data_IF_632921129981
#
_entry.id   IF_632921129981
#
_cell.length_a   1.000
_cell.length_b   1.000
_cell.length_c   1.000
_cell.angle_alpha   90.00
_cell.angle_beta   90.00
_cell.angle_gamma   90.00
#
_symmetry.space_group_name_H-M   'P 1'
#
loop_
_entity.id
_entity.type
_entity.pdbx_description
1 polymer ?
#
# COMPACT_ATOMS: atom_id res chain seq x y z
N UNK A 1 40.49 0.16 -7.42
CA UNK A 1 40.23 -1.14 -6.81
C UNK A 1 39.41 -1.09 -5.46
N UNK A 2 39.44 -0.12 -4.64
CA UNK A 2 39.27 0.01 -3.20
C UNK A 2 37.52 0.01 -3.13
N UNK A 3 36.92 0.66 -4.43
CA UNK A 3 35.58 0.68 -4.75
C UNK A 3 34.37 -0.75 -4.41
N UNK A 4 34.73 -1.56 -5.04
CA UNK A 4 34.23 -2.42 -5.08
C UNK A 4 34.30 -3.69 -4.06
N UNK A 5 35.40 -3.48 -3.44
CA UNK A 5 35.29 -4.21 -2.29
C UNK A 5 34.02 -3.44 -1.46
N UNK A 6 34.12 -2.23 -0.95
CA UNK A 6 33.69 -1.44 -0.08
C UNK A 6 31.76 -2.09 -0.60
N UNK A 7 31.47 -1.92 -1.40
CA UNK A 7 30.87 -2.34 -2.34
C UNK A 7 29.76 -3.58 -1.82
N UNK A 8 30.37 -4.53 -1.79
CA UNK A 8 30.82 -5.94 -1.39
C UNK A 8 30.57 -6.05 0.07
N UNK A 9 31.30 -5.63 0.79
CA UNK A 9 30.94 -5.32 2.06
C UNK A 9 29.88 -4.69 2.62
N UNK A 10 29.48 -3.31 1.99
CA UNK A 10 28.10 -2.70 2.47
C UNK A 10 27.21 -4.15 1.95
N UNK A 11 27.02 -4.35 0.79
CA UNK A 11 25.89 -5.16 0.29
C UNK A 11 25.65 -6.63 1.67
N UNK A 12 26.84 -7.49 1.74
CA UNK A 12 27.46 -8.25 2.76
C UNK A 12 26.31 -7.83 4.70
N UNK A 13 26.83 -6.65 4.84
CA UNK A 13 26.24 -6.10 5.92
C UNK A 13 24.93 -5.19 5.70
N UNK A 14 24.32 -5.02 4.73
CA UNK A 14 22.85 -5.07 4.58
C UNK A 14 21.92 -6.50 4.76
N UNK A 15 22.90 -7.58 3.83
CA UNK A 15 21.91 -8.55 4.21
C UNK A 15 21.57 -9.60 5.46
N UNK A 16 22.69 -9.11 6.34
CA UNK A 16 23.33 -9.66 7.46
C UNK A 16 22.12 -9.09 8.56
N UNK A 17 22.33 -8.11 8.67
CA UNK A 17 21.30 -6.61 9.19
C UNK A 17 19.57 -7.40 8.98
N UNK A 18 19.24 -7.67 7.78
CA UNK A 18 17.88 -8.14 6.95
C UNK A 18 17.66 -9.19 7.77
N UNK A 19 18.94 -10.07 7.96
CA UNK A 19 18.47 -11.40 8.46
C UNK A 19 18.28 -11.54 9.73
N UNK A 20 18.84 -10.85 10.43
CA UNK A 20 18.75 -10.52 12.00
C UNK A 20 17.23 -9.61 12.29
N UNK A 21 16.75 -8.66 11.38
CA UNK A 21 15.69 -8.41 11.37
C UNK A 21 14.50 -9.23 10.78
N UNK A 22 14.56 -10.18 10.04
CA UNK A 22 13.75 -10.81 9.73
C UNK A 22 13.24 -11.96 11.25
N UNK A 23 14.63 -12.51 11.84
CA UNK A 23 14.93 -13.77 12.73
C UNK A 23 14.08 -12.92 14.17
N UNK A 24 14.43 -11.70 14.20
CA UNK A 24 13.82 -10.89 15.25
C UNK A 24 12.20 -10.35 15.11
N UNK A 25 11.43 -10.07 13.77
CA UNK A 25 10.26 -10.43 14.02
C UNK A 25 9.59 -11.65 13.67
N UNK A 26 10.16 -12.51 13.15
CA UNK A 26 9.86 -13.75 13.02
C UNK A 26 9.53 -14.32 14.90
N UNK A 27 10.45 -14.35 15.63
CA UNK A 27 10.46 -14.43 17.09
C UNK A 27 9.56 -13.51 18.03
N UNK A 28 9.58 -12.41 17.86
CA UNK A 28 8.00 -11.67 18.74
C UNK A 28 7.21 -12.07 18.08
N UNK A 29 6.75 -12.00 16.45
CA UNK A 29 5.29 -12.26 16.01
C UNK A 29 4.72 -13.43 16.57
N UNK A 30 6.19 -14.73 17.01
CA UNK A 30 5.06 -15.67 17.76
C UNK A 30 4.88 -15.68 19.38
N UNK A 31 4.59 -14.79 19.97
CA UNK A 31 4.58 -14.43 20.95
C UNK A 31 3.21 -13.43 20.96
N UNK A 32 2.69 -13.15 19.94
CA UNK A 32 1.27 -11.96 19.65
C UNK A 32 0.52 -13.07 19.42
N UNK A 33 -0.95 -13.27 20.21
CA UNK A 33 -1.95 -13.81 19.57
C UNK A 33 -2.71 -13.36 18.50
N UNK A 34 -3.36 -14.23 17.63
CA UNK A 34 -4.17 -14.22 16.58
C UNK A 34 -5.06 -13.71 16.60
N UNK A 35 -5.72 -13.55 17.93
CA UNK A 35 -7.11 -13.16 17.94
C UNK A 35 -8.27 -13.83 17.22
N UNK A 36 -8.30 -14.66 16.32
CA UNK A 36 -9.49 -15.33 15.11
C UNK A 36 -9.72 -14.48 14.58
N UNK A 37 -9.32 -13.47 13.07
CA UNK A 37 -9.77 -12.78 12.45
C UNK A 37 -10.99 -13.08 11.86
N UNK A 38 -11.09 -14.27 12.00
CA UNK A 38 -12.97 -14.95 11.69
C UNK A 38 -14.18 -14.63 12.65
N UNK A 39 -13.29 -14.77 14.00
CA UNK A 39 -14.48 -14.79 15.41
C UNK A 39 -15.75 -13.63 14.75
N UNK A 40 -16.73 -14.38 14.75
CA UNK A 40 -18.31 -13.88 14.47
C UNK A 40 -18.80 -12.76 15.82
N UNK A 41 -17.91 -13.24 17.01
CA UNK A 41 -18.14 -11.97 18.30
C UNK A 41 -17.57 -10.88 18.34
N UNK A 42 -16.50 -10.66 17.65
CA UNK A 42 -15.19 -9.87 17.25
C UNK A 42 -15.03 -9.62 16.12
N UNK A 43 -15.74 -8.30 15.46
CA UNK A 43 -14.99 -7.98 13.81
C UNK A 43 -13.74 -7.14 14.01
N UNK A 44 -12.65 -7.73 13.18
CA UNK A 44 -11.63 -7.19 12.65
C UNK A 44 -11.14 -5.55 12.45
N UNK A 45 -9.94 -5.50 13.03
CA UNK A 45 -9.55 -3.99 12.52
C UNK A 45 -8.46 -4.45 11.19
N UNK A 46 -8.61 -3.62 10.06
CA UNK A 46 -7.98 -3.40 8.40
C UNK A 46 -6.94 -2.94 8.83
N UNK A 47 -5.95 -3.20 8.39
CA UNK A 47 -4.86 -2.43 8.34
C UNK A 47 -4.22 -2.57 6.59
N UNK A 48 -3.92 -1.51 6.39
CA UNK A 48 -2.92 -1.56 5.08
C UNK A 48 -2.31 0.08 4.62
N UNK A 49 -1.32 -0.91 3.77
CA UNK A 49 0.23 -0.12 3.76
C UNK A 49 0.74 -0.32 3.04
N UNK A 50 0.37 -0.76 1.33
CA UNK A 50 0.88 -0.94 0.16
C UNK A 50 2.03 0.15 0.15
N UNK A 51 1.63 1.30 0.07
CA UNK A 51 2.95 2.25 -0.26
C UNK A 51 3.86 2.73 0.77
N UNK A 52 4.46 1.50 1.48
CA UNK A 52 5.33 1.84 2.63
C UNK A 52 6.34 1.28 2.21
N UNK A 53 6.75 0.50 1.19
CA UNK A 53 7.96 -0.58 1.18
C UNK A 53 8.41 -0.88 -0.34
N UNK A 54 9.50 -1.25 -0.46
CA UNK A 54 10.13 -1.69 -1.70
C UNK A 54 10.88 -3.14 -1.27
N UNK A 55 11.88 -2.70 -0.64
CA UNK A 55 13.16 -3.55 -0.45
C UNK A 55 13.55 -4.04 1.18
N UNK A 56 13.28 -3.15 1.41
CA UNK A 56 13.78 -2.58 3.40
C UNK A 56 12.49 -2.42 3.98
N UNK A 57 12.63 -2.34 5.20
CA UNK A 57 11.09 -2.13 6.17
C UNK A 57 11.60 -0.50 6.03
N UNK A 58 10.43 0.19 5.56
CA UNK A 58 10.76 1.51 5.88
C UNK A 58 10.46 1.73 7.14
N UNK A 59 10.30 3.22 8.13
CA UNK A 59 9.55 3.35 9.22
C UNK A 59 8.13 3.42 9.16
N UNK A 60 7.65 3.77 8.18
CA UNK A 60 5.87 3.79 7.95
C UNK A 60 5.78 1.60 8.11
N UNK A 61 6.41 0.95 7.19
CA UNK A 61 6.33 -0.60 7.72
C UNK A 61 6.62 -0.76 9.19
N UNK A 62 7.47 -0.69 9.51
CA UNK A 62 7.85 -0.56 10.98
C UNK A 62 6.73 -0.58 12.13
N UNK A 63 6.03 0.50 11.80
CA UNK A 63 5.07 1.18 12.62
C UNK A 63 3.95 0.63 12.18
N UNK A 64 3.57 0.35 10.93
CA UNK A 64 2.42 -0.79 10.73
C UNK A 64 2.38 -1.89 11.37
N UNK A 65 3.24 -2.42 11.69
CA UNK A 65 4.26 -3.87 12.02
C UNK A 65 3.80 -3.50 14.00
N UNK A 66 4.48 -2.79 14.51
CA UNK A 66 4.21 -2.32 15.61
C UNK A 66 2.83 -2.17 16.20
N UNK A 67 2.17 -1.52 15.24
CA UNK A 67 0.41 -0.94 15.61
C UNK A 67 -0.41 -2.09 15.39
N UNK A 68 -0.11 -2.85 14.20
CA UNK A 68 -0.74 -4.74 14.29
C UNK A 68 -0.35 -5.17 15.45
N UNK A 69 0.90 -5.64 16.12
CA UNK A 69 1.27 -6.37 17.16
C UNK A 69 0.29 -5.48 18.32
N UNK A 70 0.27 -4.50 18.72
CA UNK A 70 -0.36 -3.84 19.85
C UNK A 70 -1.51 -3.83 19.86
N UNK A 71 -2.58 -4.19 18.72
CA UNK A 71 -3.52 -4.52 18.61
C UNK A 71 -3.93 -5.23 18.77
N UNK A 72 -3.45 -6.67 18.37
CA UNK A 72 -3.98 -8.02 18.74
C UNK A 72 -2.85 -8.55 20.29
N UNK A 73 -2.25 -7.80 20.57
CA UNK A 73 -2.00 -8.00 22.55
C UNK A 73 -3.21 -7.42 22.88
N UNK A 74 -3.36 -6.14 22.46
CA UNK A 74 -4.69 -5.46 23.42
C UNK A 74 -5.83 -6.43 23.37
N UNK A 75 -6.13 -7.79 22.56
CA UNK A 75 -7.27 -8.34 22.13
C UNK A 75 -8.03 -8.16 20.79
N UNK A 76 -7.53 -7.16 20.37
CA UNK A 76 -8.45 -7.28 18.82
C UNK A 76 -7.69 -7.90 17.51
N UNK A 77 -8.51 -8.71 16.88
CA UNK A 77 -8.48 -9.68 16.00
C UNK A 77 -7.98 -8.00 14.48
N UNK A 78 -6.91 -8.91 13.96
CA UNK A 78 -6.06 -7.85 12.58
C UNK A 78 -6.25 -8.64 11.45
N UNK A 79 -6.38 -7.82 10.59
CA UNK A 79 -6.68 -8.07 9.46
C UNK A 79 -5.76 -7.26 8.71
N UNK A 80 -4.62 -7.69 7.81
CA UNK A 80 -3.43 -7.14 6.96
C UNK A 80 -3.96 -6.91 5.47
N UNK A 81 -4.38 -6.49 5.01
CA UNK A 81 -4.74 -6.21 3.44
C UNK A 81 -3.10 -5.80 2.81
N UNK A 82 -2.77 -6.81 1.92
CA UNK A 82 -1.41 -6.73 1.65
C UNK A 82 -1.02 -6.58 0.08
N UNK A 83 -0.76 -6.06 -1.06
CA UNK A 83 -0.23 -6.00 -2.22
C UNK A 83 0.21 -7.59 -2.21
N UNK A 84 -0.11 -8.14 -3.20
CA UNK A 84 0.92 -9.16 -4.10
C UNK A 84 0.69 -9.25 -5.47
N UNK A 85 1.37 -7.83 -5.90
CA UNK A 85 1.28 -7.59 -7.36
C UNK A 85 0.26 -7.11 -7.57
N UNK A 86 -0.69 -6.67 -7.42
CA UNK A 86 -1.68 -6.38 -7.03
C UNK A 86 -2.22 -4.65 -7.96
N UNK A 87 -0.95 -4.11 -8.36
CA UNK A 87 -1.16 -3.25 -9.16
C UNK A 87 -0.30 -3.15 -10.02
N UNK A 88 -0.84 -2.83 -11.28
CA UNK A 88 0.01 -2.32 -12.86
C UNK A 88 1.28 -1.65 -12.42
N UNK A 89 0.70 -0.62 -12.08
CA UNK A 89 2.05 0.62 -11.40
C UNK A 89 1.69 0.96 -10.02
N UNK A 90 2.86 0.70 -9.03
CA UNK A 90 2.01 1.72 -8.27
C UNK A 90 3.21 2.46 -7.40
N UNK A 91 2.81 3.77 -6.50
CA UNK A 91 3.53 4.67 -6.51
C UNK A 91 4.80 4.48 -5.93
N UNK A 92 5.20 4.05 -5.13
CA UNK A 92 6.40 3.69 -4.76
C UNK A 92 7.53 3.08 -5.72
N UNK A 93 7.01 2.07 -6.61
CA UNK A 93 7.81 1.41 -7.92
C UNK A 93 7.83 2.13 -9.19
N UNK A 94 6.98 2.85 -9.29
CA UNK A 94 7.39 4.18 -10.49
C UNK A 94 8.93 4.43 -10.57
N UNK A 95 9.23 4.52 -12.01
CA UNK A 95 10.42 4.62 -12.14
C UNK A 95 10.47 6.30 -12.61
N UNK A 96 10.51 7.48 -11.96
CA UNK A 96 10.63 8.75 -12.65
C UNK A 96 10.84 8.85 -13.83
N UNK A 97 11.89 8.12 -14.62
CA UNK A 97 12.47 8.62 -15.60
C UNK A 97 12.12 7.44 -16.43
N UNK A 98 11.09 6.45 -16.36
CA UNK A 98 10.41 5.35 -17.14
C UNK A 98 9.41 5.26 -16.69
N UNK A 99 8.36 6.19 -16.31
CA UNK A 99 7.10 5.69 -15.90
C UNK A 99 6.47 4.31 -15.84
N UNK A 100 6.44 3.76 -17.39
CA UNK A 100 5.90 2.13 -17.43
C UNK A 100 6.66 1.70 -17.31
N UNK A 101 7.66 1.66 -16.67
CA UNK A 101 8.43 0.55 -16.09
C UNK A 101 7.58 -0.75 -14.95
N UNK A 102 7.99 -2.02 -15.14
CA UNK A 102 7.20 -2.47 -13.70
C UNK A 102 7.90 -2.17 -12.71
N UNK A 103 7.11 -2.00 -11.51
CA UNK A 103 7.62 -2.27 -10.36
C UNK A 103 7.96 -3.13 -9.79
N UNK A 104 9.45 -3.04 -9.08
CA UNK A 104 10.33 -4.28 -8.71
C UNK A 104 9.47 -4.98 -7.21
N UNK A 105 8.10 -5.82 -7.97
CA UNK A 105 7.36 -6.38 -6.76
C UNK A 105 8.11 -7.62 -6.09
N UNK A 106 8.83 -8.16 -6.66
CA UNK A 106 9.30 -9.60 -6.10
C UNK A 106 10.16 -9.35 -4.74
N UNK A 107 10.75 -8.04 -4.34
CA UNK A 107 11.77 -7.52 -3.50
C UNK A 107 10.54 -7.27 -2.56
N UNK A 108 9.40 -6.30 -2.71
CA UNK A 108 8.44 -5.78 -2.33
C UNK A 108 7.96 -7.04 -1.41
N UNK A 109 7.51 -7.74 -2.34
CA UNK A 109 6.89 -9.33 -1.71
C UNK A 109 7.27 -10.15 -0.81
N UNK A 110 8.45 -10.42 -1.15
CA UNK A 110 9.63 -11.24 -0.21
C UNK A 110 9.38 -10.40 1.17
N UNK A 111 9.83 -9.07 1.51
CA UNK A 111 9.85 -8.27 2.56
C UNK A 111 8.42 -8.39 3.47
N UNK A 112 7.12 -8.07 2.52
CA UNK A 112 5.76 -8.37 3.27
C UNK A 112 6.06 -9.80 3.75
N UNK A 113 5.93 -10.64 3.07
CA UNK A 113 6.10 -12.51 4.07
C UNK A 113 6.69 -12.46 5.11
N UNK A 114 7.78 -11.41 5.26
CA UNK A 114 8.89 -11.15 6.47
C UNK A 114 8.05 -10.70 7.76
N UNK A 115 7.27 -9.39 7.37
CA UNK A 115 6.80 -8.18 7.85
C UNK A 115 5.75 -9.51 8.95
N UNK A 116 4.96 -9.86 8.17
CA UNK A 116 3.72 -10.52 8.18
C UNK A 116 3.53 -11.89 8.56
N UNK A 117 4.48 -12.22 9.18
CA UNK A 117 4.60 -13.69 9.68
C UNK A 117 3.89 -13.91 11.14
N UNK A 118 3.06 -14.93 10.36
CA UNK A 118 1.68 -15.39 11.67
C UNK A 118 0.74 -14.15 12.09
N UNK A 119 0.63 -13.03 11.11
CA UNK A 119 -0.11 -12.52 10.75
C UNK A 119 -1.47 -13.23 10.34
N UNK A 120 -3.04 -12.77 9.96
CA UNK A 120 -3.94 -12.99 9.11
C UNK A 120 -3.76 -11.91 7.64
N UNK A 121 -3.57 -12.50 6.62
CA UNK A 121 -2.74 -11.62 6.10
C UNK A 121 -4.22 -11.79 4.57
N UNK A 122 -4.90 -10.79 4.21
CA UNK A 122 -5.70 -10.87 2.34
C UNK A 122 -4.70 -9.73 1.81
N UNK A 123 -4.48 -11.02 0.68
CA UNK A 123 -3.04 -10.71 -0.48
C UNK A 123 -4.29 -10.54 -1.36
N UNK A 124 -4.09 -9.52 -1.95
CA UNK A 124 -4.28 -9.25 -4.07
C UNK A 124 -3.69 -9.14 -4.71
N UNK A 125 -4.00 -9.57 -5.64
CA UNK A 125 -3.37 -9.79 -7.34
C UNK A 125 -4.15 -8.79 -8.10
N UNK A 126 -3.26 -8.46 -9.15
CA UNK A 126 -3.75 -7.51 -10.08
C UNK A 126 -4.45 -7.99 -11.54
N UNK A 127 -5.78 -7.90 -11.69
CA UNK A 127 -6.52 -7.95 -12.58
C UNK A 127 -7.35 -6.91 -13.55
N UNK A 128 -6.36 -6.78 -14.58
CA UNK A 128 -7.18 -5.82 -15.68
C UNK A 128 -8.42 -5.44 -15.88
N UNK A 129 -9.53 -4.34 -15.36
CA UNK A 129 -10.33 -4.23 -16.31
C UNK A 129 -10.58 -3.80 -17.73
N UNK A 130 -10.57 -4.98 -18.73
CA UNK A 130 -10.56 -4.20 -20.17
C UNK A 130 -11.48 -3.03 -20.73
N UNK A 131 -12.33 -3.56 -20.18
CA UNK A 131 -13.63 -2.36 -20.44
C UNK A 131 -13.28 -0.97 -20.14
N UNK A 132 -12.96 -0.99 -19.12
CA UNK A 132 -12.49 0.34 -18.15
C UNK A 132 -10.87 0.61 -18.74
N UNK A 133 -9.85 0.06 -19.40
CA UNK A 133 -9.05 0.80 -19.90
C UNK A 133 -9.38 1.12 -21.75
N UNK A 134 -10.70 0.48 -21.94
CA UNK A 134 -10.75 0.68 -23.80
C UNK A 134 -11.27 2.24 -23.64
N UNK A 135 -12.36 2.67 -22.43
CA UNK A 135 -12.45 4.05 -22.11
C UNK A 135 -11.40 5.40 -21.70
N UNK A 136 -10.75 4.38 -20.91
CA UNK A 136 -9.21 5.43 -20.32
C UNK A 136 -8.02 5.51 -22.04
N UNK A 137 -8.25 4.88 -22.51
CA UNK A 137 -7.41 4.84 -23.74
C UNK A 137 -7.49 6.28 -24.84
N UNK A 138 -8.70 6.84 -25.14
CA UNK A 138 -8.65 8.00 -25.62
C UNK A 138 -8.85 9.74 -24.79
N UNK A 139 -9.10 9.42 -23.51
CA UNK A 139 -8.80 10.72 -22.64
C UNK A 139 -7.49 11.59 -22.65
N UNK A 140 -7.82 12.61 -22.66
CA UNK A 140 -6.81 13.51 -22.28
C UNK A 140 -6.59 13.66 -20.71
N UNK A 141 -5.33 14.17 -20.47
CA UNK A 141 -4.87 13.95 -19.14
C UNK A 141 -6.06 14.87 -18.15
N UNK A 142 -6.72 16.23 -18.61
CA UNK A 142 -7.81 16.60 -17.53
C UNK A 142 -9.03 15.63 -17.33
N UNK A 143 -9.14 14.40 -18.40
CA UNK A 143 -10.59 13.85 -18.87
C UNK A 143 -9.97 12.99 -17.44
N UNK A 144 -8.84 12.43 -17.55
CA UNK A 144 -8.45 11.33 -16.82
C UNK A 144 -8.32 11.60 -15.66
N UNK A 145 -8.03 12.88 -14.87
CA UNK A 145 -8.15 13.70 -13.42
C UNK A 145 -9.50 13.70 -13.22
N UNK A 146 -10.38 14.18 -14.12
CA UNK A 146 -11.80 14.09 -13.31
C UNK A 146 -12.71 12.77 -13.38
N UNK A 147 -12.14 11.82 -14.11
CA UNK A 147 -12.82 10.50 -14.61
C UNK A 147 -13.42 9.67 -13.21
N UNK A 148 -14.59 9.46 -13.61
CA UNK A 148 -14.89 9.00 -12.88
C UNK A 148 -16.08 7.33 -12.62
N UNK A 149 -16.09 6.44 -12.21
CA UNK A 149 -16.66 5.10 -12.59
C UNK A 149 -16.80 4.37 -11.47
N UNK A 150 -18.43 3.69 -11.38
CA UNK A 150 -19.17 3.24 -10.56
C UNK A 150 -19.67 4.37 -9.09
N UNK A 151 -19.65 5.24 -9.58
CA UNK A 151 -19.36 6.33 -8.28
C UNK A 151 -18.31 7.12 -7.46
N UNK A 152 -17.15 6.83 -7.88
CA UNK A 152 -15.98 6.52 -7.19
C UNK A 152 -14.86 7.83 -8.15
N UNK A 153 -14.70 8.55 -7.57
CA UNK A 153 -13.77 9.79 -8.23
C UNK A 153 -12.36 9.12 -8.66
N UNK A 154 -11.83 8.15 -9.39
CA UNK A 154 -10.56 7.98 -9.58
C UNK A 154 -9.13 8.74 -9.69
N UNK A 155 -10.02 9.93 -11.12
CA UNK A 155 -9.01 10.52 -10.96
C UNK A 155 -8.46 11.77 -9.99
N UNK A 156 -9.23 11.84 -9.59
CA UNK A 156 -8.94 12.77 -8.00
C UNK A 156 -8.12 11.78 -7.19
N UNK A 157 -8.49 10.56 -7.21
CA UNK A 157 -8.05 9.66 -5.88
C UNK A 157 -6.52 9.57 -6.49
N UNK A 158 -6.15 9.52 -7.69
CA UNK A 158 -4.44 8.89 -7.97
C UNK A 158 -3.82 10.68 -8.21
N UNK A 159 -4.49 11.87 -8.16
CA UNK A 159 -3.73 13.13 -8.72
C UNK A 159 -2.58 12.83 -7.76
N UNK A 160 -2.35 12.87 -6.46
CA UNK A 160 -1.44 13.27 -4.93
C UNK A 160 -0.16 12.50 -5.63
N UNK A 161 -1.02 11.43 -5.96
CA UNK A 161 0.21 10.40 -6.35
C UNK A 161 0.94 10.84 -7.66
N UNK A 162 0.31 11.21 -8.80
CA UNK A 162 0.77 11.21 -9.58
C UNK A 162 1.88 13.02 -9.56
N UNK A 163 1.13 13.81 -8.61
CA UNK A 163 1.73 15.01 -8.38
C UNK A 163 3.42 14.87 -7.93
N UNK A 164 3.57 13.71 -6.73
CA UNK A 164 4.51 13.25 -5.99
C UNK A 164 5.46 12.38 -6.69
N UNK A 165 4.83 11.38 -7.32
CA UNK A 165 5.91 10.49 -8.31
C UNK A 165 6.82 11.74 -9.15
N UNK A 166 5.56 12.08 -9.98
CA UNK A 166 6.72 13.19 -11.01
C UNK A 166 7.41 14.06 -10.32
N UNK A 167 6.97 14.96 -9.17
CA UNK A 167 7.53 15.89 -8.68
C UNK A 167 7.52 16.74 -8.96
N UNK A 168 5.72 17.30 -9.53
CA UNK A 168 5.24 18.29 -10.21
C UNK A 168 3.99 19.05 -9.38
N UNK A 169 3.59 20.28 -9.65
CA UNK A 169 2.38 20.57 -9.29
C UNK A 169 1.35 21.02 -10.40
N UNK A 170 1.90 21.07 -11.44
CA UNK A 170 1.34 21.39 -13.03
C UNK A 170 1.80 20.14 -13.72
N UNK A 171 0.94 18.97 -13.91
CA UNK A 171 1.29 18.02 -14.60
C UNK A 171 1.14 18.42 -15.85
N UNK A 172 1.99 18.10 -16.61
CA UNK A 172 2.05 18.47 -18.24
C UNK A 172 0.81 16.74 -18.96
N UNK A 173 0.12 17.93 -19.68
CA UNK A 173 -0.71 16.61 -20.64
C UNK A 173 0.51 16.29 -21.90
N UNK A 174 1.36 15.24 -21.54
CA UNK A 174 2.02 14.51 -22.30
C UNK A 174 1.94 12.83 -21.90
N UNK A 175 1.89 12.07 -23.35
CA UNK A 175 1.57 10.83 -23.43
C UNK A 175 1.93 9.87 -22.18
N UNK A 176 2.86 10.25 -21.49
CA UNK A 176 3.97 9.47 -20.49
C UNK A 176 3.08 9.69 -18.64
N UNK A 177 2.52 10.82 -18.88
CA UNK A 177 1.64 10.81 -17.81
C UNK A 177 0.40 10.44 -17.98
N UNK A 178 -0.54 10.79 -18.99
CA UNK A 178 -1.37 10.23 -19.78
C UNK A 178 -1.15 8.84 -19.27
N UNK A 179 -0.23 7.98 -20.02
CA UNK A 179 -0.31 6.68 -19.56
C UNK A 179 0.12 6.17 -18.17
N UNK A 180 0.59 6.93 -17.53
CA UNK A 180 0.35 6.81 -16.03
C UNK A 180 -0.45 6.48 -14.94
N UNK A 181 -1.52 8.04 -15.17
CA UNK A 181 -2.50 8.48 -15.03
C UNK A 181 -3.32 7.17 -15.05
N UNK A 182 -3.66 6.63 -16.60
CA UNK A 182 -4.71 5.26 -17.06
C UNK A 182 -4.11 4.09 -16.20
N UNK A 183 -2.54 3.95 -15.66
CA UNK A 183 -2.17 2.41 -15.12
C UNK A 183 -2.98 2.95 -13.75
N UNK A 184 -2.95 4.22 -13.00
CA UNK A 184 -3.04 4.51 -11.73
C UNK A 184 -4.23 4.34 -11.52
N UNK A 185 -5.55 4.82 -12.51
CA UNK A 185 -6.92 4.79 -12.37
C UNK A 185 -7.27 3.34 -12.37
N UNK A 186 -6.56 1.91 -13.52
CA UNK A 186 -6.63 0.89 -13.27
C UNK A 186 -6.01 -0.19 -12.00
N UNK A 187 -5.02 0.37 -11.26
CA UNK A 187 -4.94 -0.24 -10.11
C UNK A 187 -5.51 0.55 -8.81
N UNK A 188 -6.34 1.41 -9.35
CA UNK A 188 -7.05 1.90 -8.21
C UNK A 188 -8.43 1.45 -8.46
N UNK A 189 -9.22 1.01 -8.95
CA UNK A 189 -10.13 -0.23 -9.23
C UNK A 189 -9.74 -1.67 -8.94
N UNK A 190 -8.83 -1.87 -9.28
CA UNK A 190 -8.52 -3.28 -8.91
C UNK A 190 -8.04 -3.87 -7.14
N UNK A 191 -7.56 -2.20 -6.94
CA UNK A 191 -7.39 -1.69 -5.33
C UNK A 191 -9.41 -1.69 -4.70
N UNK A 192 -10.02 -1.31 -5.31
CA UNK A 192 -11.43 -0.90 -5.40
C UNK A 192 -12.09 -2.65 -5.14
N UNK A 193 -12.25 -3.32 -5.85
CA UNK A 193 -12.85 -4.82 -6.51
C UNK A 193 -12.66 -5.47 -5.03
N UNK A 194 -11.15 -5.71 -5.14
CA UNK A 194 -10.52 -6.42 -3.63
C UNK A 194 -10.81 -5.85 -2.46
N UNK A 195 -10.68 -4.40 -2.00
CA UNK A 195 -10.95 -4.26 -0.97
C UNK A 195 -12.82 -4.15 -0.21
N UNK A 196 -13.24 -3.97 -1.69
CA UNK A 196 -14.86 -4.02 -1.33
C UNK A 196 -14.79 -5.73 -1.13
N UNK A 197 -14.46 -6.01 -1.55
CA UNK A 197 -14.67 -7.76 -1.43
C UNK A 197 -14.22 -8.23 0.40
N UNK A 198 -13.30 -7.61 0.52
CA UNK A 198 -13.14 -7.81 2.18
C UNK A 198 -13.48 -6.70 2.87
N UNK A 199 -14.33 -5.81 2.74
CA UNK A 199 -14.89 -5.22 3.44
C UNK A 199 -16.55 -6.28 3.93
N UNK A 200 -16.43 -6.16 2.72
CA UNK A 200 -18.41 -6.89 2.37
C UNK A 200 -17.56 -8.64 3.44
N UNK A 201 -16.70 -9.05 3.62
CA UNK A 201 -16.49 -10.19 4.31
C UNK A 201 -16.36 -9.98 5.48
N UNK A 202 -15.10 -9.30 5.85
CA UNK A 202 -15.04 -9.01 7.11
C UNK A 202 -15.56 -7.95 8.18
N UNK A 203 -16.52 -7.31 7.69
CA UNK A 203 -17.45 -6.59 8.40
C UNK A 203 -16.49 -5.80 9.35
N UNK A 204 -15.66 -5.03 8.98
CA UNK A 204 -14.26 -4.48 9.76
C UNK A 204 -15.25 -3.17 10.96
N UNK A 205 -14.51 -2.88 12.04
CA UNK A 205 -15.39 -2.30 12.98
C UNK A 205 -14.06 -1.21 12.55
N UNK A 206 -12.83 -1.07 12.25
CA UNK A 206 -12.49 -0.34 11.58
C UNK A 206 -10.99 -0.42 10.57
N UNK A 207 -10.26 1.02 9.82
CA UNK A 207 -9.51 0.89 9.04
C UNK A 207 -8.51 1.52 9.47
N UNK A 208 -7.32 1.12 9.57
CA UNK A 208 -6.15 2.05 9.76
C UNK A 208 -5.22 1.69 8.00
N UNK A 209 -4.93 2.80 7.77
CA UNK A 209 -3.73 2.83 6.60
C UNK A 209 -3.02 3.76 6.86
N UNK A 210 -1.62 3.38 6.20
CA UNK A 210 -0.27 4.05 6.46
C UNK A 210 -0.15 4.86 5.17
N UNK A 211 -0.03 6.57 5.28
CA UNK A 211 -0.34 7.17 4.69
C UNK A 211 -1.93 7.27 4.43
N UNK A 212 -2.43 8.46 4.15
CA UNK A 212 -3.96 8.70 3.48
C UNK A 212 -4.29 9.39 2.44
N UNK A 213 -2.90 9.94 1.49
CA UNK A 213 -3.13 10.54 0.25
C UNK A 213 -2.71 10.16 -0.78
N UNK A 214 -1.64 8.69 -0.64
CA UNK A 214 -1.21 8.41 -1.73
C UNK A 214 -2.44 6.93 -2.61
N UNK A 215 -2.81 7.08 -3.65
CA UNK A 215 -3.71 6.18 -3.85
C UNK A 215 -4.64 4.46 -3.87
N UNK A 216 -3.30 4.10 -3.26
CA UNK A 216 -4.01 2.89 -2.59
C UNK A 216 -4.27 3.24 -1.51
N UNK A 217 -3.56 3.71 -0.54
CA UNK A 217 -4.50 4.00 0.52
C UNK A 217 -5.62 5.00 0.37
N UNK A 218 -5.90 6.13 -0.46
CA UNK A 218 -6.93 6.62 -0.14
C UNK A 218 -8.10 6.21 -0.85
N UNK A 219 -7.71 4.90 -1.92
CA UNK A 219 -8.96 4.26 -2.40
C UNK A 219 -9.62 3.55 -1.25
N UNK A 220 -8.67 3.07 -0.35
CA UNK A 220 -9.09 2.38 1.07
C UNK A 220 -9.98 3.04 1.69
N UNK A 221 -9.29 4.06 2.47
CA UNK A 221 -9.94 5.21 2.92
C UNK A 221 -11.32 5.44 2.28
N UNK A 222 -11.27 6.51 1.18
CA UNK A 222 -12.74 6.40 0.68
C UNK A 222 -13.16 5.26 0.61
N UNK A 223 -13.57 3.93 0.19
CA UNK A 223 -14.05 2.85 0.62
C UNK A 223 -14.78 3.01 1.41
N UNK A 224 -13.95 3.12 2.63
CA UNK A 224 -14.28 2.48 4.35
C UNK A 224 -15.30 3.88 5.00
N UNK A 225 -15.15 4.74 4.11
CA UNK A 225 -15.47 6.12 4.72
C UNK A 225 -17.16 6.17 3.90
N UNK A 226 -17.39 5.57 3.27
CA UNK A 226 -18.63 5.50 2.01
C UNK A 226 -19.80 4.68 3.07
N UNK A 227 -18.91 3.66 3.74
CA UNK A 227 -19.62 2.70 4.54
C UNK A 227 -20.01 3.16 6.24
N UNK A 228 -19.46 4.64 6.16
CA UNK A 228 -19.14 4.38 7.67
C UNK A 228 -18.14 4.03 8.44
N UNK A 229 -16.93 3.34 7.98
CA UNK A 229 -16.66 2.73 8.44
C UNK A 229 -15.50 3.40 9.46
N UNK A 230 -14.62 3.79 10.41
CA UNK A 230 -13.74 4.22 10.98
C UNK A 230 -12.71 4.66 10.26
N UNK A 231 -11.59 5.12 9.76
CA UNK A 231 -10.66 5.01 9.50
C UNK A 231 -9.88 5.95 10.24
N UNK A 232 -8.79 5.82 10.29
CA UNK A 232 -7.62 5.85 10.98
C UNK A 232 -6.48 6.31 10.48
N UNK A 233 -5.44 7.46 10.27
CA UNK A 233 -4.58 7.74 9.00
C UNK A 233 -3.25 7.55 9.97
N UNK A 234 -2.27 7.12 9.34
CA UNK A 234 -0.71 7.13 10.34
C UNK A 234 -0.09 7.95 9.34
N UNK A 235 0.19 9.15 10.14
CA UNK A 235 1.10 10.26 9.16
C UNK A 235 2.50 10.22 10.02
N UNK A 236 3.41 11.07 9.80
CA UNK A 236 4.76 11.41 9.90
C UNK A 236 4.82 12.91 9.64
N UNK A 237 5.28 13.68 10.58
CA UNK A 237 5.95 14.93 10.35
C UNK A 237 7.01 15.12 10.07
N UNK A 238 7.72 16.44 9.46
CA UNK A 238 9.32 16.36 9.18
C UNK A 238 9.94 16.02 10.53
N UNK A 239 9.82 16.17 11.69
CA UNK A 239 10.39 16.68 13.05
C UNK A 239 10.52 14.90 13.55
N UNK A 240 11.57 14.25 14.13
CA UNK A 240 11.89 13.24 15.13
C UNK A 240 10.66 13.35 15.79
N UNK A 241 9.85 12.14 16.34
CA UNK A 241 8.75 12.14 16.93
C UNK A 241 7.67 12.61 16.89
N UNK A 242 7.50 13.20 15.28
CA UNK A 242 6.23 13.49 15.54
C UNK A 242 5.24 12.61 14.69
N UNK A 243 4.74 11.54 15.29
CA UNK A 243 4.36 10.58 14.68
C UNK A 243 3.27 10.42 15.37
N UNK A 244 1.64 10.24 14.49
CA UNK A 244 0.24 10.59 14.83
C UNK A 244 -0.59 9.81 14.32
N UNK A 245 -1.44 9.29 15.01
CA UNK A 245 -3.26 9.20 14.13
C UNK A 245 -3.78 9.97 14.19
N UNK A 246 -4.56 9.78 12.80
CA UNK A 246 -5.74 11.20 12.65
C UNK A 246 -6.87 10.53 11.71
#
# INVERSE_FOLDING_TARGET
MKKPIRRLSGKIKREYIHSLNRRRIARISKQIPDNDPENPEQAPILIFNASTRLEEISLNAGFSLVTGWALRQAGYPVIHFVCARGMSRCVLGTDRKDPILAPPCTRCIRTSRDIYQNCSVRAFEFEMNKEMKEQLEPLSLEELLQFKYGGIPYGKLILPSLRWILRRHHLPDDEDTCRLARHYILSAENIQREFDNLLDQAEPQAVIVFNGMFYPEAVARYLAQRRDIPVYTHEVGMLPHSVFFT
#
